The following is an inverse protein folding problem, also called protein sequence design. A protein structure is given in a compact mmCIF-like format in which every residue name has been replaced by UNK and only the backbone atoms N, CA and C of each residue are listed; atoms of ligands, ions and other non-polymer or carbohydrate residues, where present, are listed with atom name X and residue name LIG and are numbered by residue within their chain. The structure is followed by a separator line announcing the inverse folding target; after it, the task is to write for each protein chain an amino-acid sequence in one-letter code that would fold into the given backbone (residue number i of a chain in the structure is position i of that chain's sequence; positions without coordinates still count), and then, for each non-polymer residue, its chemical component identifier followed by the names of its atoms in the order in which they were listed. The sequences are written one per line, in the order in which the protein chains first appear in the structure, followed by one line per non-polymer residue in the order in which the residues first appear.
data_IF_865311617129
#
_entry.id   IF_865311617129
#
_cell.length_a   1.000
_cell.length_b   1.000
_cell.length_c   1.000
_cell.angle_alpha   90.00
_cell.angle_beta   90.00
_cell.angle_gamma   90.00
#
_symmetry.space_group_name_H-M   'P 1'
#
loop_
_entity.id
_entity.type
_entity.pdbx_description
1 polymer ?
#
# COMPACT_ATOMS: atom_id res chain seq x y z
N UNK A 1 -2.38 13.07 -21.54
CA UNK A 1 -3.91 13.59 -21.63
C UNK A 1 -3.59 13.18 -19.64
N UNK A 2 -4.59 14.60 -18.97
CA UNK A 2 -4.69 13.98 -17.50
C UNK A 2 -6.50 13.82 -17.97
N UNK A 3 -7.03 12.91 -17.02
CA UNK A 3 -8.51 12.79 -16.62
C UNK A 3 -8.60 13.34 -15.83
N UNK A 4 -9.96 14.21 -15.89
CA UNK A 4 -10.98 14.86 -14.44
C UNK A 4 -11.47 13.76 -13.88
N UNK A 5 -11.47 14.30 -12.47
CA UNK A 5 -11.47 13.46 -11.18
C UNK A 5 -12.64 13.16 -11.09
N UNK A 6 -13.83 13.75 -12.07
CA UNK A 6 -15.16 13.24 -11.67
C UNK A 6 -15.76 12.03 -12.85
N UNK A 7 -14.81 12.13 -13.74
CA UNK A 7 -14.69 11.26 -14.90
C UNK A 7 -13.86 10.03 -14.36
N UNK A 8 -12.99 9.85 -13.63
CA UNK A 8 -12.32 8.88 -13.21
C UNK A 8 -13.23 8.29 -11.95
N UNK A 9 -14.36 8.95 -11.33
CA UNK A 9 -15.32 8.72 -10.03
C UNK A 9 -15.79 7.99 -11.08
N UNK A 10 -16.38 8.07 -12.03
CA UNK A 10 -17.49 7.65 -12.89
C UNK A 10 -17.48 6.20 -13.23
N UNK A 11 -15.94 6.11 -13.23
CA UNK A 11 -15.62 4.32 -13.87
C UNK A 11 -15.44 3.73 -12.61
N UNK A 12 -14.65 4.48 -11.72
CA UNK A 12 -14.48 3.54 -10.24
C UNK A 12 -15.17 3.19 -9.88
N UNK A 13 -16.60 3.49 -9.63
CA UNK A 13 -17.69 3.58 -8.74
C UNK A 13 -17.75 2.07 -8.42
N UNK A 14 -17.71 1.33 -9.23
CA UNK A 14 -17.29 -0.36 -8.77
C UNK A 14 -15.96 -1.13 -7.77
N UNK A 15 -15.34 0.21 -7.60
CA UNK A 15 -14.01 0.11 -6.90
C UNK A 15 -13.99 0.18 -5.53
N UNK A 16 -13.29 -0.50 -4.16
CA UNK A 16 -13.76 -0.54 -3.31
C UNK A 16 -12.07 -0.60 -2.93
N UNK A 17 -11.41 0.60 -2.02
CA UNK A 17 -10.39 0.98 -2.17
C UNK A 17 -9.72 0.44 0.11
N UNK A 18 -8.75 -0.52 -0.15
CA UNK A 18 -8.21 -0.64 1.42
C UNK A 18 -6.93 0.30 1.29
N UNK A 19 -6.35 1.49 2.19
CA UNK A 19 -5.41 2.09 2.01
C UNK A 19 -5.01 2.22 3.76
N UNK A 20 -3.56 2.46 4.21
CA UNK A 20 -3.20 2.54 5.33
C UNK A 20 -1.90 2.05 5.41
N UNK A 21 -1.48 1.74 6.97
CA UNK A 21 0.00 1.83 7.50
C UNK A 21 0.04 0.26 6.94
N UNK A 22 1.69 0.02 7.03
CA UNK A 22 2.33 -1.33 7.18
C UNK A 22 1.76 -2.37 9.11
N UNK A 23 1.32 -3.25 8.63
CA UNK A 23 0.66 -3.82 9.41
C UNK A 23 -0.57 -4.13 9.97
N UNK A 24 -1.32 -3.12 9.16
CA UNK A 24 -2.66 -2.65 9.68
C UNK A 24 -2.94 -4.12 8.97
N UNK A 25 -3.47 -4.94 8.38
CA UNK A 25 -4.00 -6.06 7.94
C UNK A 25 -4.33 -5.90 6.89
N UNK A 26 -4.39 -4.86 5.75
CA UNK A 26 -5.20 -4.30 4.70
C UNK A 26 -5.01 -5.83 3.77
N UNK A 27 -4.19 -6.32 3.55
CA UNK A 27 -3.79 -7.76 2.21
C UNK A 27 -4.79 -8.72 3.06
N UNK A 28 -5.06 -9.03 3.99
CA UNK A 28 -5.97 -10.10 4.41
C UNK A 28 -7.39 -9.64 4.75
N UNK A 29 -7.38 -8.59 5.34
CA UNK A 29 -8.86 -7.70 4.86
C UNK A 29 -9.03 -7.78 3.65
N UNK A 30 -8.74 -7.14 2.32
CA UNK A 30 -9.41 -7.13 1.08
C UNK A 30 -9.14 -8.96 0.13
N UNK A 31 -8.44 -9.66 0.89
CA UNK A 31 -8.69 -11.21 0.41
C UNK A 31 -10.43 -11.42 0.89
N UNK A 32 -10.18 -11.67 1.87
CA UNK A 32 -11.20 -12.33 2.90
C UNK A 32 -12.39 -11.51 2.12
N UNK A 33 -12.53 -10.21 1.61
CA UNK A 33 -13.72 -9.24 1.24
C UNK A 33 -13.84 -9.85 0.02
N UNK A 34 -13.27 -10.27 -0.85
CA UNK A 34 -13.05 -10.33 -2.08
C UNK A 34 -13.46 -12.24 -2.26
N UNK A 35 -13.18 -12.72 -1.66
CA UNK A 35 -13.81 -14.30 -1.69
C UNK A 35 -15.38 -14.23 -0.56
N UNK A 36 -15.63 -13.18 0.13
CA UNK A 36 -16.84 -13.48 0.41
C UNK A 36 -17.88 -12.81 -0.27
N UNK A 37 -18.00 -11.79 -1.03
CA UNK A 37 -18.54 -10.79 -1.76
C UNK A 37 -18.10 -11.39 -3.05
N UNK A 38 -17.96 -12.37 -3.62
CA UNK A 38 -17.09 -12.54 -5.03
C UNK A 38 -16.68 -11.68 -5.89
N UNK A 39 -16.11 -10.25 -5.37
CA UNK A 39 -15.29 -9.35 -6.24
C UNK A 39 -13.82 -9.74 -6.98
N UNK A 40 -13.59 -8.74 -8.05
CA UNK A 40 -11.83 -9.18 -8.04
C UNK A 40 -11.20 -8.65 -7.15
N UNK A 41 -10.39 -9.99 -6.73
CA UNK A 41 -9.21 -9.07 -6.43
C UNK A 41 -7.72 -8.89 -6.28
N UNK A 42 -7.55 -7.78 -5.80
CA UNK A 42 -6.29 -6.58 -6.13
C UNK A 42 -5.35 -6.14 -4.65
N UNK A 43 -4.71 -7.41 -4.74
CA UNK A 43 -3.58 -7.61 -3.88
C UNK A 43 -2.21 -6.72 -3.76
N UNK A 44 -1.69 -6.33 -2.97
CA UNK A 44 -0.45 -5.25 -2.76
C UNK A 44 0.27 -5.67 -4.30
N UNK A 45 0.76 -4.09 -4.91
CA UNK A 45 1.19 -4.10 -6.28
C UNK A 45 0.55 -4.63 -7.21
N UNK A 46 -0.57 -4.96 -7.56
CA UNK A 46 -1.09 -5.54 -8.51
C UNK A 46 -0.97 -4.88 -9.81
N UNK A 47 -0.40 -3.41 -10.07
CA UNK A 47 0.17 -2.28 -10.93
C UNK A 47 1.62 -3.34 -11.62
N UNK A 48 2.39 -4.06 -10.34
CA UNK A 48 3.45 -4.32 -11.06
C UNK A 48 3.54 -4.78 -12.48
N UNK A 49 2.42 -5.82 -12.46
CA UNK A 49 1.93 -6.48 -13.65
C UNK A 49 2.61 -5.73 -15.35
N UNK A 50 1.81 -4.81 -15.14
CA UNK A 50 2.00 -3.64 -16.34
C UNK A 50 3.23 -3.04 -15.98
N UNK A 51 3.31 -2.44 -14.82
CA UNK A 51 4.63 -1.46 -15.05
C UNK A 51 6.11 -1.73 -15.10
N UNK A 52 6.75 -3.05 -14.88
CA UNK A 52 7.51 -3.89 -14.78
C UNK A 52 8.07 -3.94 -16.56
N UNK A 53 6.58 -3.33 -17.43
CA UNK A 53 6.61 -4.07 -19.07
C UNK A 53 7.02 -2.77 -19.66
N UNK A 54 6.28 -1.47 -18.87
CA UNK A 54 6.22 -0.24 -19.70
C UNK A 54 6.76 0.94 -18.88
N UNK A 55 6.60 0.62 -17.83
CA UNK A 55 7.43 2.25 -17.24
C UNK A 55 8.78 2.55 -17.83
N UNK A 56 8.91 3.67 -17.88
CA UNK A 56 10.17 3.93 -18.27
C UNK A 56 10.89 5.24 -17.60
N UNK A 57 12.13 5.48 -17.19
CA UNK A 57 12.78 6.34 -16.38
C UNK A 57 12.47 7.64 -16.80
N UNK A 58 12.11 7.98 -17.80
CA UNK A 58 11.90 9.56 -17.69
C UNK A 58 10.34 9.83 -17.50
N UNK A 59 9.59 8.83 -17.71
CA UNK A 59 8.05 9.27 -17.14
C UNK A 59 7.81 8.68 -15.72
N UNK A 60 8.42 7.58 -15.12
CA UNK A 60 8.44 7.04 -13.98
C UNK A 60 9.63 6.45 -13.15
N UNK A 61 10.54 7.59 -13.03
CA UNK A 61 12.03 7.32 -12.58
C UNK A 61 12.14 6.05 -11.12
N UNK A 62 11.02 6.39 -10.43
CA UNK A 62 11.49 5.80 -8.96
C UNK A 62 10.82 4.36 -8.91
N UNK A 63 9.63 4.18 -10.15
CA UNK A 63 9.00 2.71 -10.33
C UNK A 63 10.39 1.57 -10.89
N UNK A 64 11.22 3.16 -11.87
CA UNK A 64 12.50 2.37 -12.82
C UNK A 64 13.37 2.03 -11.67
N UNK A 65 13.54 2.86 -10.44
CA UNK A 65 14.69 2.80 -10.11
C UNK A 65 15.61 1.21 -9.57
N UNK A 66 14.27 0.40 -9.11
CA UNK A 66 14.90 -0.71 -8.89
C UNK A 66 14.65 -1.94 -9.93
N UNK A 67 14.35 -1.62 -11.08
CA UNK A 67 14.14 -2.17 -11.93
C UNK A 67 15.18 -2.94 -13.31
N UNK A 68 16.42 -1.69 -12.79
CA UNK A 68 17.72 -1.82 -12.99
C UNK A 68 19.17 -2.33 -12.13
N UNK A 69 18.42 -2.36 -10.60
CA UNK A 69 19.36 -2.74 -9.59
C UNK A 69 19.84 -4.14 -9.43
N UNK A 70 21.54 -3.93 -9.87
CA UNK A 70 22.33 -4.96 -9.97
C UNK A 70 23.09 -4.52 -7.94
N UNK A 71 22.92 -3.91 -7.57
CA UNK A 71 23.59 -3.83 -6.51
C UNK A 71 22.80 -3.08 -5.13
N UNK A 72 22.06 -4.06 -5.12
CA UNK A 72 20.55 -4.06 -3.99
C UNK A 72 21.54 -3.22 -2.32
N UNK A 73 22.69 -3.27 -2.11
CA UNK A 73 23.04 -2.77 -1.31
C UNK A 73 23.05 -1.62 -0.84
N UNK A 74 22.84 -0.60 -1.76
CA UNK A 74 22.39 0.79 -2.35
C UNK A 74 21.30 0.86 -2.16
N UNK A 75 20.12 0.08 -1.65
CA UNK A 75 18.68 -0.49 -1.68
C UNK A 75 19.00 0.32 -0.26
N UNK A 76 19.52 -1.01 0.63
CA UNK A 76 19.44 -1.21 1.89
C UNK A 76 20.37 -0.06 2.82
N UNK A 77 21.73 0.59 2.28
CA UNK A 77 22.03 1.64 2.65
C UNK A 77 21.59 3.23 2.92
N UNK A 78 20.60 3.36 2.21
CA UNK A 78 20.11 4.26 1.70
C UNK A 78 19.80 5.00 2.66
N UNK A 79 19.63 7.09 2.88
CA UNK A 79 19.38 7.71 3.81
C UNK A 79 17.94 7.08 4.62
N UNK A 80 17.25 7.13 5.80
CA UNK A 80 15.81 6.76 5.82
C UNK A 80 15.14 8.10 5.29
N UNK A 81 15.66 9.05 4.97
CA UNK A 81 14.80 10.39 4.20
C UNK A 81 14.57 9.85 2.64
N UNK A 82 15.47 9.61 2.20
CA UNK A 82 15.83 9.02 0.49
C UNK A 82 14.91 7.70 0.49
N UNK A 83 14.66 6.89 1.50
CA UNK A 83 13.54 6.06 1.48
C UNK A 83 12.41 6.38 1.69
N UNK A 84 12.34 7.16 2.25
CA UNK A 84 10.66 8.01 2.98
C UNK A 84 9.92 8.76 1.10
N UNK A 85 11.14 9.57 0.52
CA UNK A 85 10.82 10.11 -0.42
C UNK A 85 10.85 9.03 -1.58
N UNK A 86 11.63 8.21 -1.89
CA UNK A 86 11.01 6.95 -2.85
C UNK A 86 9.92 6.37 -2.68
N UNK A 87 9.46 5.60 -1.32
CA UNK A 87 8.33 4.92 -1.26
C UNK A 87 7.24 5.79 -1.55
N UNK A 88 7.07 7.13 -1.26
CA UNK A 88 5.61 7.86 -1.51
C UNK A 88 6.07 8.72 -3.09
N UNK A 89 7.40 8.76 -3.63
CA UNK A 89 7.29 9.19 -4.98
C UNK A 89 6.86 7.84 -6.01
N UNK A 90 7.19 6.67 -5.50
CA UNK A 90 6.57 5.11 -6.05
C UNK A 90 5.33 5.27 -6.09
N UNK A 91 4.61 5.82 -4.86
CA UNK A 91 3.01 5.23 -4.63
C UNK A 91 2.15 6.23 -5.47
N UNK A 92 3.17 7.72 -6.37
CA UNK A 92 2.69 8.47 -6.73
C UNK A 92 2.23 8.06 -8.27
N UNK A 93 3.44 7.33 -8.97
CA UNK A 93 3.82 6.95 -9.83
C UNK A 93 2.86 5.83 -9.93
N UNK A 94 2.49 4.66 -9.51
CA UNK A 94 2.25 3.94 -9.37
C UNK A 94 0.27 4.17 -8.92
N UNK A 95 0.07 4.96 -8.72
CA UNK A 95 -1.83 5.40 -8.76
C UNK A 95 -1.90 5.46 -10.33
N UNK A 96 -1.14 5.80 -11.40
CA UNK A 96 -1.43 5.98 -12.98
C UNK A 96 -1.69 4.46 -13.25
N UNK A 97 -1.09 3.54 -12.97
CA UNK A 97 -1.05 2.36 -13.25
C UNK A 97 -2.30 1.62 -12.29
N UNK A 98 -2.40 1.54 -11.09
CA UNK A 98 -3.49 1.18 -10.44
C UNK A 98 -4.86 1.87 -11.19
N UNK A 99 -5.31 3.35 -11.14
CA UNK A 99 -6.07 3.50 -11.75
C UNK A 99 -6.56 3.02 -13.12
N UNK A 100 -5.55 3.66 -14.20
CA UNK A 100 -5.83 2.67 -15.69
C UNK A 100 -6.39 1.01 -15.64
N UNK A 101 -5.89 0.04 -14.43
CA UNK A 101 -6.07 -0.90 -14.59
C UNK A 101 -7.35 -1.04 -14.02
N UNK A 102 -7.78 -0.90 -13.01
CA UNK A 102 -8.93 -0.83 -12.09
C UNK A 102 -10.37 -0.44 -12.97
N UNK A 103 -10.17 0.72 -13.90
CA UNK A 103 -11.18 1.31 -14.97
C UNK A 103 -10.76 0.10 -16.00
N UNK A 104 -10.79 -0.85 -15.88
CA UNK A 104 -10.49 -2.01 -16.82
C UNK A 104 -11.59 -3.13 -16.63
N UNK A 105 -10.72 -3.49 -15.29
CA UNK A 105 -11.26 -4.16 -14.30
C UNK A 105 -12.56 -4.32 -13.88
N UNK A 106 -13.22 -2.86 -13.47
CA UNK A 106 -14.21 -2.45 -12.83
C UNK A 106 -15.53 -2.66 -13.41
N UNK A 107 -15.69 -2.77 -14.91
CA UNK A 107 -16.56 -2.72 -15.82
C UNK A 107 -17.66 -3.62 -15.23
N UNK A 108 -17.88 -4.68 -15.25
CA UNK A 108 -18.68 -4.83 -14.57
C UNK A 108 -18.95 -5.97 -13.24
N UNK A 109 -18.00 -6.12 -12.88
CA UNK A 109 -18.00 -6.81 -11.45
C UNK A 109 -17.26 -5.61 -10.33
N UNK A 110 -17.64 -5.79 -9.07
CA UNK A 110 -16.82 -5.20 -8.27
C UNK A 110 -14.98 -5.86 -7.67
N UNK A 111 -14.78 -4.99 -7.50
CA UNK A 111 -13.36 -4.85 -7.15
C UNK A 111 -12.94 -4.42 -5.72
N UNK A 112 -12.24 -5.09 -4.98
CA UNK A 112 -11.47 -4.82 -3.54
C UNK A 112 -10.12 -4.72 -3.51
N UNK A 113 -9.60 -3.52 -3.75
CA UNK A 113 -7.89 -3.01 -4.04
C UNK A 113 -7.45 -2.90 -2.38
N UNK A 114 -6.17 -3.19 -2.07
CA UNK A 114 -5.12 -3.16 -1.50
C UNK A 114 -4.20 -1.82 -2.15
N UNK A 115 -4.49 -0.93 -1.70
CA UNK A 115 -3.95 0.57 -2.51
C UNK A 115 -3.15 1.32 -1.93
N UNK A 116 -2.00 1.89 -2.81
CA UNK A 116 -0.74 2.58 -2.09
C UNK A 116 -1.27 3.90 -2.95
N UNK A 117 -2.44 4.16 -3.46
CA UNK A 117 -2.53 6.09 -4.27
C UNK A 117 -2.86 6.73 -2.99
N UNK A 118 -2.33 7.79 -3.18
CA UNK A 118 -2.44 9.24 -2.41
C UNK A 118 -3.25 8.90 -2.10
N UNK A 119 -3.75 9.26 -0.64
CA UNK A 119 -4.93 9.53 0.50
C UNK A 119 -6.04 10.79 -0.42
N UNK A 120 -5.12 12.03 -0.87
CA UNK A 120 -5.59 12.97 -1.22
C UNK A 120 -6.04 12.97 -2.55
N UNK A 121 -5.39 11.70 -3.23
CA UNK A 121 -5.80 11.35 -4.70
C UNK A 121 -7.87 10.91 -4.88
N UNK A 122 -7.79 9.88 -4.02
CA UNK A 122 -8.61 8.62 -3.15
C UNK A 122 -9.70 9.79 -2.75
N UNK A 123 -9.58 11.07 -2.03
CA UNK A 123 -10.87 11.86 -1.69
C UNK A 123 -11.72 12.46 -3.29
N UNK A 124 -10.92 12.65 -4.15
CA UNK A 124 -11.17 13.02 -5.10
C UNK A 124 -12.17 12.49 -6.15
N UNK A 125 -11.30 11.00 -6.39
CA UNK A 125 -11.83 9.92 -7.23
C UNK A 125 -12.93 8.87 -6.81
N UNK A 126 -13.18 9.02 -5.47
CA UNK A 126 -13.95 7.63 -4.68
C UNK A 126 -14.97 8.52 -3.78
N UNK A 127 -16.57 7.81 -3.31
CA UNK A 127 -17.09 7.81 -2.19
C UNK A 127 -16.48 7.49 -1.18
N UNK A 128 -17.33 8.44 -0.03
CA UNK A 128 -16.53 7.61 1.52
C UNK A 128 -17.11 6.21 1.94
N UNK A 129 -18.08 5.69 0.93
CA UNK A 129 -18.38 4.02 1.21
C UNK A 129 -17.58 3.50 0.37
N UNK A 130 -17.10 4.08 0.03
CA UNK A 130 -15.65 2.88 -1.45
C UNK A 130 -14.30 2.92 -0.69
N UNK A 131 -13.73 3.90 0.37
CA UNK A 131 -12.37 3.73 0.89
C UNK A 131 -12.57 3.65 2.31
N UNK A 132 -12.23 2.60 2.93
CA UNK A 132 -11.59 2.24 4.64
C UNK A 132 -10.05 2.50 4.43
N UNK A 133 -9.77 3.48 5.63
CA UNK A 133 -8.42 3.38 5.97
C UNK A 133 -8.01 2.41 7.28
N UNK A 134 -6.90 1.41 6.97
CA UNK A 134 -6.60 0.59 8.12
C UNK A 134 -5.49 1.31 9.15
N UNK A 135 -5.24 1.52 10.32
CA UNK A 135 -4.48 1.54 10.79
C UNK A 135 -3.99 0.57 11.84
N UNK A 136 -2.25 1.17 12.13
CA UNK A 136 -1.32 0.05 13.49
C UNK A 136 -0.69 1.16 13.93
N UNK A 137 -0.48 1.15 15.18
CA UNK A 137 1.35 0.88 15.52
C UNK A 137 2.00 1.35 15.28
N UNK A 138 2.82 2.22 14.62
CA UNK A 138 4.18 1.95 14.11
C UNK A 138 5.14 0.96 14.55
N UNK A 139 5.36 0.85 16.08
CA UNK A 139 6.18 -0.17 16.91
C UNK A 139 5.88 -1.78 15.71
N UNK A 140 4.68 -2.10 15.00
CA UNK A 140 4.49 -3.45 14.84
C UNK A 140 5.77 -3.60 13.63
N UNK A 141 5.36 -2.44 12.57
CA UNK A 141 5.57 -2.26 11.14
C UNK A 141 7.32 -1.96 11.64
N UNK A 142 8.11 -1.17 12.16
CA UNK A 142 9.36 -1.28 12.65
C UNK A 142 9.92 -2.56 13.18
N UNK A 143 9.58 -3.14 14.49
CA UNK A 143 9.60 -4.35 14.50
C UNK A 143 9.55 -5.32 14.25
N UNK A 144 8.65 -5.32 13.48
CA UNK A 144 8.13 -6.89 13.09
C UNK A 144 8.50 -7.19 11.23
N UNK A 145 8.97 -6.25 10.54
CA UNK A 145 8.85 -6.13 9.49
C UNK A 145 9.52 -7.60 8.60
N UNK A 146 10.84 -7.70 9.17
CA UNK A 146 11.19 -9.07 8.77
C UNK A 146 11.07 -10.24 9.64
N UNK A 147 9.70 -10.47 10.63
CA UNK A 147 9.58 -11.60 11.10
C UNK A 147 7.90 -12.13 10.17
N UNK A 148 8.10 -11.14 8.72
CA UNK A 148 7.27 -12.14 7.65
C UNK A 148 8.05 -13.06 6.59
N UNK A 149 7.10 -14.30 5.88
CA UNK A 149 7.92 -14.58 5.14
C UNK A 149 7.93 -14.60 3.22
N UNK A 150 7.22 -13.02 3.57
CA UNK A 150 7.17 -12.81 2.16
C UNK A 150 8.44 -12.69 1.58
N UNK A 151 8.31 -13.08 0.35
CA UNK A 151 9.78 -13.33 -0.44
C UNK A 151 10.53 -12.03 -0.68
N UNK A 152 9.94 -10.98 -1.10
CA UNK A 152 10.65 -9.65 -1.01
C UNK A 152 11.09 -9.22 -0.23
N UNK A 153 10.44 -9.24 0.98
CA UNK A 153 10.86 -9.03 2.44
C UNK A 153 12.58 -9.85 2.89
N UNK A 154 12.12 -11.12 2.83
CA UNK A 154 13.29 -11.89 2.73
C UNK A 154 14.41 -11.66 1.91
N UNK A 155 14.32 -10.92 0.71
CA UNK A 155 15.16 -10.50 -0.48
C UNK A 155 15.79 -9.57 0.67
N UNK A 156 15.22 -8.52 1.23
CA UNK A 156 15.56 -7.37 1.39
C UNK A 156 16.82 -7.62 3.07
N UNK A 157 16.27 -8.68 3.35
CA UNK A 157 16.56 -9.17 4.96
C UNK A 157 18.19 -9.78 4.30
N UNK A 158 18.03 -11.04 3.46
CA UNK A 158 19.33 -11.23 3.03
C UNK A 158 20.39 -10.07 2.31
N UNK A 159 20.24 -9.37 1.74
CA UNK A 159 20.74 -8.26 1.23
C UNK A 159 21.67 -7.62 2.36
N UNK A 160 20.63 -7.28 3.53
CA UNK A 160 21.26 -6.27 4.75
C UNK A 160 22.11 -7.26 5.18
N UNK A 161 21.96 -8.70 5.74
CA UNK A 161 22.85 -9.61 6.14
C UNK A 161 24.16 -9.77 5.47
N UNK A 162 24.14 -9.65 3.66
CA UNK A 162 24.95 -10.06 3.20
C UNK A 162 25.97 -8.62 3.46
N UNK A 163 25.74 -6.90 3.99
CA UNK A 163 26.60 -5.77 3.97
C UNK A 163 27.96 -5.90 5.33
N UNK A 164 28.60 -5.28 4.90
CA UNK A 164 30.04 -4.89 5.60
C UNK A 164 29.25 -4.66 7.29
N UNK A 165 28.57 -4.25 7.20
CA UNK A 165 28.01 -3.71 8.67
C UNK A 165 26.64 -4.35 9.22
N UNK A 166 25.99 -5.48 9.13
CA UNK A 166 24.32 -5.83 8.79
C UNK A 166 23.62 -4.99 10.24
N UNK A 167 24.33 -4.58 11.57
CA UNK A 167 23.66 -4.30 12.61
C UNK A 167 23.82 -2.94 12.32
N UNK A 168 24.17 -2.09 12.34
CA UNK A 168 24.06 -0.86 11.59
C UNK A 168 23.19 -0.63 10.44
N UNK A 169 22.76 -1.45 9.17
CA UNK A 169 22.53 -1.01 8.04
C UNK A 169 21.16 -1.75 8.45
N UNK A 170 20.71 -2.43 9.42
CA UNK A 170 19.82 -2.73 9.71
C UNK A 170 18.47 -1.98 10.71
N UNK A 171 19.49 -1.48 11.54
CA UNK A 171 18.90 -0.11 12.15
C UNK A 171 19.43 1.32 11.22
N UNK A 172 19.72 1.62 10.68
CA UNK A 172 19.63 2.70 9.44
C UNK A 172 17.62 2.24 8.92
N UNK A 173 17.74 1.03 8.24
CA UNK A 173 16.58 0.80 7.83
C UNK A 173 15.64 0.77 8.30
N UNK A 174 15.71 0.50 9.90
CA UNK A 174 14.93 0.22 10.87
C UNK A 174 13.85 1.90 11.21
N UNK A 175 15.26 3.30 10.76
CA UNK A 175 14.93 4.37 10.97
C UNK A 175 14.20 4.76 9.66
N UNK A 176 14.71 3.92 8.63
CA UNK A 176 13.08 4.34 7.33
C UNK A 176 12.36 3.83 7.38
N UNK A 177 12.03 2.70 8.02
CA UNK A 177 10.62 2.18 8.11
C UNK A 177 9.75 3.10 9.07
N UNK A 178 10.75 3.59 10.07
CA UNK A 178 10.08 4.31 11.62
C UNK A 178 9.54 6.12 10.46
N UNK A 179 10.33 6.37 9.55
CA UNK A 179 10.30 7.52 9.03
C UNK A 179 8.65 7.66 8.31
N UNK A 180 8.71 6.27 7.14
CA UNK A 180 7.31 5.97 6.39
C UNK A 180 6.23 5.66 7.30
N UNK A 181 6.35 5.10 8.58
CA UNK A 181 5.27 4.77 9.29
C UNK A 181 5.41 6.27 10.53
N UNK A 182 5.58 7.62 10.42
CA UNK A 182 6.19 8.53 11.33
C UNK A 182 4.34 9.12 11.42
N UNK A 183 4.19 9.70 12.89
CA UNK A 183 2.86 10.16 13.20
C UNK A 183 2.29 11.23 11.95
N UNK A 184 3.34 11.94 11.37
CA UNK A 184 3.07 12.61 10.26
C UNK A 184 2.25 11.97 9.31
N UNK A 185 2.50 10.81 8.68
CA UNK A 185 1.75 10.10 7.73
C UNK A 185 0.79 9.35 8.21
N UNK A 186 0.88 8.67 9.06
CA UNK A 186 -0.44 8.30 10.45
C UNK A 186 -1.60 9.76 10.25
N UNK A 187 -1.35 10.55 10.87
CA UNK A 187 -2.30 11.37 11.22
C UNK A 187 -2.86 11.92 9.68
N UNK A 188 -2.19 11.87 8.57
CA UNK A 188 -2.35 12.21 7.04
C UNK A 188 -3.63 10.73 6.75
N UNK A 189 -3.61 9.50 7.27
CA UNK A 189 -4.23 9.08 6.82
C UNK A 189 -5.17 9.26 8.29
N UNK A 190 -5.70 9.19 8.95
CA UNK A 190 -6.23 8.58 10.18
C UNK A 190 -7.24 10.15 10.33
N UNK A 191 -6.78 11.42 10.13
CA UNK A 191 -7.33 12.98 9.31
C UNK A 191 -7.99 12.86 8.23
N UNK A 192 -7.69 11.53 7.59
CA UNK A 192 -8.56 12.10 6.30
C UNK A 192 -9.84 12.27 6.15
N UNK A 193 -10.79 11.59 7.15
CA UNK A 193 -12.14 12.36 7.13
C UNK A 193 -12.78 10.50 6.50
N UNK A 194 -12.24 9.68 6.05
CA UNK A 194 -12.76 8.68 5.67
C UNK A 194 -12.67 7.58 6.79
N UNK A 195 -13.76 6.19 6.40
CA UNK A 195 -14.27 5.39 7.91
C UNK A 195 -12.45 4.54 7.92
N UNK A 196 -12.16 4.72 9.54
CA UNK A 196 -10.87 4.16 9.76
C UNK A 196 -10.68 3.16 10.68
N UNK A 197 -10.34 1.98 10.66
CA UNK A 197 -9.90 0.90 11.97
C UNK A 197 -8.48 0.84 12.15
N UNK A 198 -8.63 0.85 13.48
CA UNK A 198 -7.33 0.97 14.00
C UNK A 198 -6.69 -0.76 14.65
N UNK A 199 -5.83 -1.24 14.04
CA UNK A 199 -5.50 -2.28 14.86
C UNK A 199 -4.65 -2.46 15.84
N UNK A 200 -5.24 -2.96 16.95
CA UNK A 200 -4.50 -3.08 18.20
C UNK A 200 -3.72 -4.85 18.09
N UNK A 201 -2.25 -4.17 18.78
CA UNK A 201 -1.44 -5.32 18.85
C UNK A 201 -1.60 -6.03 20.46
N UNK A 202 -2.62 -6.06 20.92
CA UNK A 202 -3.45 -7.01 22.00
C UNK A 202 -3.56 -8.87 21.81
N UNK A 203 -2.54 -9.34 20.60
CA UNK A 203 -2.64 -10.25 20.59
C UNK A 203 -4.58 -10.83 20.48
N UNK A 204 -5.32 -9.99 20.47
CA UNK A 204 -6.56 -10.80 19.64
C UNK A 204 -6.71 -10.75 18.05
N UNK A 205 -7.63 -12.16 17.63
CA UNK A 205 -7.78 -12.25 16.56
C UNK A 205 -8.84 -11.70 15.89
N UNK A 206 -8.89 -10.49 15.54
CA UNK A 206 -9.74 -9.27 15.23
C UNK A 206 -10.32 -9.59 13.62
N UNK A 207 -9.46 -10.21 12.56
CA UNK A 207 -10.11 -10.35 11.38
C UNK A 207 -11.22 -9.89 10.93
N UNK A 208 -12.01 -11.63 11.46
CA UNK A 208 -13.62 -11.35 11.35
C UNK A 208 -14.13 -10.14 11.77
N UNK A 209 -14.01 -9.57 13.04
CA UNK A 209 -14.28 -8.18 13.11
C UNK A 209 -14.37 -7.39 12.44
N UNK A 210 -13.03 -6.86 12.22
CA UNK A 210 -12.54 -5.90 11.34
C UNK A 210 -13.01 -6.10 10.01
N UNK A 211 -13.30 -7.00 9.54
CA UNK A 211 -13.76 -7.82 8.17
C UNK A 211 -15.76 -6.93 7.61
N UNK A 212 -16.13 -7.36 8.92
CA UNK A 212 -17.48 -7.34 9.13
C UNK A 212 -17.55 -5.52 8.80
N UNK A 213 -16.74 -5.02 10.01
CA UNK A 213 -17.10 -3.64 10.28
C UNK A 213 -17.05 -2.98 8.84
N UNK A 214 -15.69 -3.52 7.74
CA UNK A 214 -15.91 -2.64 6.62
C UNK A 214 -16.55 -3.08 5.17
N UNK A 215 -16.80 -4.41 5.63
CA UNK A 215 -18.22 -4.88 4.79
C UNK A 215 -19.19 -3.57 4.74
N UNK A 216 -19.76 -3.56 7.06
CA UNK A 216 -20.99 -2.54 6.98
C UNK A 216 -20.57 -1.48 6.32
N UNK A 217 -19.50 -0.72 6.20
CA UNK A 217 -19.10 0.69 5.76
C UNK A 217 -19.24 0.83 4.41
N UNK A 218 -18.57 -0.01 3.36
CA UNK A 218 -19.08 -0.41 1.97
C UNK A 218 -20.54 -1.28 1.67
N UNK A 219 -21.48 -0.62 2.87
CA UNK A 219 -23.06 -1.81 2.50
C UNK A 219 -22.85 -2.35 1.72
N UNK A 220 -21.94 -3.71 2.12
CA UNK A 220 -22.18 -4.93 1.53
C UNK A 220 -23.28 -5.73 2.42
N UNK A 221 -23.46 -5.13 3.68
CA UNK A 221 -24.57 -5.94 4.62
C UNK A 221 -25.18 -4.63 5.35
#
# INVERSE_FOLDING_TARGET
MKIENNILKHYLKNVYFITGTAYAGKSTTVKMLSERYDMIFCGENYHSTVSDIVAEPSAQPDICFTKGMTDWKKFVTRSPEEYERWVFSVGKEAAEFEIAELISISRDKKVIADTNIPIDVLKEISDYDHVAVMLSPQSMSVERFFDRNDPEKQFLFSVIQSCDDPEGVMENYRKGLALINSQKHYDELADSGFFTVVRQDNGEDTREAVCDAIAKHFGFI
#
